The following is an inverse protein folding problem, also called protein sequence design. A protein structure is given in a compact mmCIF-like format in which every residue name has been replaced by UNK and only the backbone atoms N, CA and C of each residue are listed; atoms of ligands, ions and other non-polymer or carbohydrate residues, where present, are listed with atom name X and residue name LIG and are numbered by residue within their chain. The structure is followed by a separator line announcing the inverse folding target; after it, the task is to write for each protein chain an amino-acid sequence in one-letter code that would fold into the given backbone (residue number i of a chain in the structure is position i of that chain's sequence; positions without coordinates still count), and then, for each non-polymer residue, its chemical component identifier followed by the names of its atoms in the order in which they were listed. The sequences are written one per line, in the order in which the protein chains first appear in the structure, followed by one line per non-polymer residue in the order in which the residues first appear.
data_IF_592600990430
#
_entry.id   IF_592600990430
#
_cell.length_a   1.000
_cell.length_b   1.000
_cell.length_c   1.000
_cell.angle_alpha   90.00
_cell.angle_beta   90.00
_cell.angle_gamma   90.00
#
_symmetry.space_group_name_H-M   'P 1'
#
loop_
_entity.id
_entity.type
_entity.pdbx_description
1 polymer ?
#
# COMPACT_ATOMS: atom_id res chain seq x y z
N UNK A 1 19.48 -8.64 -28.45
CA UNK A 1 17.73 -9.23 -27.72
C UNK A 1 17.38 -7.87 -27.10
N UNK A 2 16.33 -7.72 -27.82
CA UNK A 2 15.40 -6.52 -26.71
C UNK A 2 15.75 -6.59 -25.14
N UNK A 3 15.90 -5.91 -24.11
CA UNK A 3 15.97 -5.81 -22.99
C UNK A 3 14.47 -5.95 -22.28
N UNK A 4 14.72 -6.85 -21.47
CA UNK A 4 13.11 -7.54 -20.90
C UNK A 4 12.32 -6.24 -20.11
N UNK A 5 11.34 -6.29 -20.49
CA UNK A 5 10.34 -4.73 -19.64
C UNK A 5 10.80 -5.39 -18.46
N UNK A 6 11.31 -4.32 -17.40
CA UNK A 6 10.82 -4.26 -15.85
C UNK A 6 10.19 -3.19 -15.14
N UNK A 7 8.83 -4.01 -14.77
CA UNK A 7 8.17 -3.57 -14.28
C UNK A 7 8.30 -2.32 -12.81
N UNK A 8 8.92 -3.41 -12.20
CA UNK A 8 9.24 -2.39 -10.71
C UNK A 8 10.26 -1.91 -11.10
N UNK A 9 11.16 -1.18 -12.17
CA UNK A 9 12.00 -0.51 -12.40
C UNK A 9 10.96 0.85 -12.99
N UNK A 10 10.15 0.28 -13.69
CA UNK A 10 9.33 1.67 -14.31
C UNK A 10 8.12 2.02 -13.23
N UNK A 11 8.06 1.12 -12.38
CA UNK A 11 6.62 1.65 -11.03
C UNK A 11 7.51 2.91 -10.48
N UNK A 12 9.20 2.51 -9.90
CA UNK A 12 10.03 3.20 -9.42
C UNK A 12 10.36 4.63 -9.92
N UNK A 13 10.66 4.86 -11.15
CA UNK A 13 10.34 6.17 -11.87
C UNK A 13 9.28 6.55 -11.98
N UNK A 14 7.96 6.15 -12.10
CA UNK A 14 6.48 6.57 -12.04
C UNK A 14 6.11 7.30 -10.90
N UNK A 15 6.82 6.33 -9.71
CA UNK A 15 6.18 6.92 -8.12
C UNK A 15 7.17 8.37 -8.49
N UNK A 16 8.72 7.65 -8.73
CA UNK A 16 9.40 9.40 -8.68
C UNK A 16 8.79 10.58 -9.47
N UNK A 17 8.16 10.30 -10.55
CA UNK A 17 7.49 11.25 -11.44
C UNK A 17 6.22 11.79 -10.42
N UNK A 18 5.89 11.09 -10.00
CA UNK A 18 4.42 11.29 -9.10
C UNK A 18 4.93 12.49 -7.85
N UNK A 19 5.99 12.09 -7.75
CA UNK A 19 6.24 12.95 -6.23
C UNK A 19 6.63 14.31 -6.78
N UNK A 20 7.14 14.53 -8.26
CA UNK A 20 7.44 15.65 -8.29
C UNK A 20 6.25 16.39 -8.71
N UNK A 21 5.55 15.58 -9.10
CA UNK A 21 4.29 16.34 -10.04
C UNK A 21 3.25 16.88 -8.21
N UNK A 22 3.58 16.24 -7.20
CA UNK A 22 2.43 16.61 -5.46
C UNK A 22 1.80 15.98 -6.01
N UNK A 23 1.28 14.61 -6.06
CA UNK A 23 0.07 13.75 -6.54
C UNK A 23 -0.02 13.61 -4.98
N UNK A 24 -1.59 13.91 -4.70
CA UNK A 24 -1.69 14.10 -3.19
C UNK A 24 -0.73 12.82 -2.21
N UNK A 25 -0.86 11.28 -2.47
CA UNK A 25 -0.64 10.15 -1.72
C UNK A 25 1.16 10.56 -1.44
N UNK A 26 1.64 11.33 -2.05
CA UNK A 26 3.18 11.88 -2.11
C UNK A 26 3.42 12.99 -1.57
N UNK A 27 1.76 13.74 -0.77
CA UNK A 27 2.37 14.51 0.35
C UNK A 27 2.36 14.52 1.64
N UNK A 28 3.28 15.29 2.12
CA UNK A 28 3.89 15.13 3.50
C UNK A 28 2.60 15.66 4.40
N UNK A 29 2.96 14.86 5.66
CA UNK A 29 1.90 15.17 6.50
C UNK A 29 2.33 17.09 7.16
N UNK A 30 1.54 17.26 7.29
CA UNK A 30 2.19 18.93 8.33
C UNK A 30 2.64 18.65 10.21
N UNK A 31 2.79 19.60 10.26
CA UNK A 31 3.93 19.58 11.97
C UNK A 31 2.34 19.34 13.24
N UNK A 32 1.15 20.02 12.57
CA UNK A 32 -0.01 20.12 13.31
C UNK A 32 -0.53 18.61 13.38
N UNK A 33 -0.45 17.78 12.52
CA UNK A 33 -0.75 16.41 12.30
C UNK A 33 0.25 15.66 13.28
N UNK A 34 1.38 15.62 13.29
CA UNK A 34 2.65 15.27 13.70
C UNK A 34 2.65 15.70 15.52
N UNK A 35 1.43 16.86 15.85
CA UNK A 35 2.14 17.67 17.28
C UNK A 35 0.70 16.72 17.82
N UNK A 36 -0.22 16.31 16.93
CA UNK A 36 -1.49 15.39 17.86
C UNK A 36 -1.18 14.64 17.73
N UNK A 37 -0.18 13.53 16.89
CA UNK A 37 -0.20 12.08 16.86
C UNK A 37 0.71 11.94 18.23
N UNK A 38 1.97 12.76 18.77
CA UNK A 38 2.87 12.86 19.88
C UNK A 38 1.80 13.11 21.21
N UNK A 39 0.49 13.53 20.93
CA UNK A 39 -0.56 13.64 22.49
C UNK A 39 -1.16 12.57 22.02
N UNK A 40 -0.99 11.67 21.54
CA UNK A 40 -1.95 10.35 21.64
C UNK A 40 -3.26 10.30 20.39
N UNK A 41 -3.57 11.61 19.82
CA UNK A 41 -4.45 11.92 18.94
C UNK A 41 -3.84 11.12 17.60
N UNK A 42 -3.84 10.20 16.96
CA UNK A 42 -3.29 9.55 15.44
C UNK A 42 -4.40 8.90 14.89
N UNK A 43 -4.36 8.76 13.42
CA UNK A 43 -4.85 8.19 12.81
C UNK A 43 -4.11 7.87 11.40
N UNK A 44 -4.23 6.69 10.92
CA UNK A 44 -3.66 6.54 9.45
C UNK A 44 -4.81 6.34 8.79
N UNK A 45 -4.51 5.83 7.31
CA UNK A 45 -5.10 5.74 5.97
C UNK A 45 -4.67 4.68 5.76
N UNK A 46 -5.30 3.01 5.68
CA UNK A 46 -5.79 1.83 5.14
C UNK A 46 -5.86 2.08 3.51
N UNK A 47 -7.15 2.25 3.34
CA UNK A 47 -8.14 2.09 2.61
C UNK A 47 -8.96 3.92 2.01
N UNK A 48 -9.12 4.01 0.93
CA UNK A 48 -9.96 5.31 0.59
C UNK A 48 -9.01 6.43 1.39
N UNK A 49 -10.23 7.39 2.30
CA UNK A 49 -9.61 8.41 3.22
C UNK A 49 -10.55 8.13 4.82
N UNK A 50 -11.02 7.21 5.14
CA UNK A 50 -11.40 6.65 6.20
C UNK A 50 -10.39 6.35 6.81
N UNK A 51 -10.06 6.38 8.65
CA UNK A 51 -9.12 6.18 9.33
C UNK A 51 -9.30 4.43 9.64
N UNK A 52 -8.25 3.80 9.97
CA UNK A 52 -8.07 2.39 10.22
C UNK A 52 -8.65 2.62 11.67
N UNK A 53 -9.81 1.62 12.39
CA UNK A 53 -9.79 1.57 13.48
C UNK A 53 -8.77 0.93 14.61
N UNK A 54 -8.78 1.94 15.79
CA UNK A 54 -7.83 1.60 16.89
C UNK A 54 -7.46 0.51 17.07
N UNK A 55 -8.22 -0.28 17.03
CA UNK A 55 -8.37 -1.69 17.62
C UNK A 55 -8.09 -2.67 16.86
N UNK A 56 -7.72 -1.92 15.29
CA UNK A 56 -6.71 -3.23 14.60
C UNK A 56 -5.07 -2.94 15.01
N UNK A 57 -4.63 -2.06 15.35
CA UNK A 57 -3.17 -2.00 15.93
C UNK A 57 -2.93 -2.78 17.49
N UNK A 58 -1.92 -2.68 17.31
CA UNK A 58 -1.33 -3.54 18.56
C UNK A 58 -2.32 -2.79 20.12
N UNK A 59 -2.47 -2.84 21.14
CA UNK A 59 -2.40 -2.18 22.01
C UNK A 59 -1.94 -0.88 22.76
N UNK A 60 -0.61 -1.02 22.46
CA UNK A 60 0.09 0.02 22.92
C UNK A 60 1.33 0.13 21.55
N UNK A 61 1.49 1.10 21.05
CA UNK A 61 2.58 1.47 20.07
C UNK A 61 3.85 1.39 20.56
N UNK A 62 3.77 2.42 21.62
CA UNK A 62 5.06 2.69 22.19
C UNK A 62 6.20 1.45 21.95
N UNK A 63 7.31 2.03 21.05
CA UNK A 63 8.23 0.61 21.04
C UNK A 63 8.20 -0.21 20.11
N UNK A 64 6.42 -0.36 19.73
CA UNK A 64 6.52 -1.13 18.85
C UNK A 64 6.74 -1.20 17.06
N UNK A 65 7.63 -2.45 17.24
CA UNK A 65 8.31 -2.38 15.70
C UNK A 65 7.42 -2.27 14.65
N UNK A 66 7.21 -1.43 13.88
CA UNK A 66 6.29 -1.24 12.20
C UNK A 66 7.09 -1.46 11.44
N UNK A 67 6.88 -2.04 10.41
CA UNK A 67 7.06 -1.80 9.04
C UNK A 67 6.08 -1.36 8.41
N UNK A 68 6.15 -0.15 7.65
CA UNK A 68 5.24 0.85 6.33
C UNK A 68 6.05 0.03 5.38
N UNK A 69 4.96 -0.74 4.81
CA UNK A 69 5.71 -1.37 3.79
C UNK A 69 4.47 -1.13 2.45
N UNK A 70 5.57 -0.75 0.94
CA UNK A 70 5.13 0.31 0.48
C UNK A 70 4.08 1.51 0.45
N UNK A 71 4.26 2.34 1.65
CA UNK A 71 3.92 3.31 2.13
C UNK A 71 4.53 4.75 2.36
N UNK A 72 5.90 4.97 1.49
CA UNK A 72 6.55 6.03 1.24
C UNK A 72 5.07 7.25 1.14
N UNK A 73 5.86 8.52 0.97
CA UNK A 73 5.19 9.95 1.00
C UNK A 73 5.22 10.61 2.16
N UNK A 74 5.65 10.52 3.05
CA UNK A 74 6.11 10.93 4.68
C UNK A 74 4.19 11.51 5.17
N UNK A 75 3.18 9.96 5.16
CA UNK A 75 1.98 10.15 5.66
C UNK A 75 2.48 9.30 6.85
N UNK A 76 1.65 7.75 6.59
CA UNK A 76 1.52 7.05 7.77
C UNK A 76 2.89 7.20 8.59
N UNK A 77 4.31 6.47 7.82
CA UNK A 77 5.29 6.06 8.77
C UNK A 77 5.65 6.97 9.67
N UNK A 78 5.84 8.72 9.22
CA UNK A 78 5.59 9.70 10.46
C UNK A 78 4.60 9.72 10.92
N UNK A 79 3.35 9.69 11.11
CA UNK A 79 2.51 9.29 12.20
C UNK A 79 2.39 8.15 13.40
N UNK A 80 3.09 7.04 12.72
CA UNK A 80 2.87 6.03 13.46
C UNK A 80 3.76 6.43 14.52
N UNK A 81 5.11 6.49 13.73
CA UNK A 81 6.58 7.70 14.55
C UNK A 81 6.17 8.34 15.91
N UNK A 82 5.71 9.05 15.57
CA UNK A 82 4.98 10.19 16.08
C UNK A 82 4.34 9.57 17.67
N UNK A 83 3.29 8.35 17.47
CA UNK A 83 2.52 7.85 18.31
C UNK A 83 3.85 6.95 18.90
N UNK A 84 5.12 6.66 18.87
CA UNK A 84 5.87 6.05 19.78
C UNK A 84 6.19 4.46 19.12
N UNK A 85 6.23 4.38 18.01
CA UNK A 85 6.47 3.05 17.02
C UNK A 85 7.76 3.66 16.98
N UNK A 86 8.81 2.33 16.77
CA UNK A 86 10.00 2.07 16.06
C UNK A 86 9.73 1.92 14.51
N UNK A 87 9.59 2.80 14.13
CA UNK A 87 9.12 2.65 12.62
C UNK A 87 10.08 2.53 10.91
N UNK A 88 9.95 1.43 10.41
CA UNK A 88 11.12 1.53 9.15
C UNK A 88 9.80 1.95 8.06
N UNK A 89 9.76 2.73 7.15
CA UNK A 89 9.02 2.84 5.65
C UNK A 89 10.17 2.33 4.74
N UNK A 90 9.48 1.23 4.33
CA UNK A 90 10.25 0.49 2.83
C UNK A 90 9.25 0.50 1.65
N UNK A 91 9.60 0.80 0.39
CA UNK A 91 9.58 1.53 -0.35
C UNK A 91 10.17 0.99 -1.70
N UNK A 92 9.74 1.53 -2.86
CA UNK A 92 10.34 1.12 -4.15
C UNK A 92 11.33 2.46 -4.70
N UNK A 93 10.02 3.21 -4.49
CA UNK A 93 10.25 4.53 -4.98
C UNK A 93 11.39 5.51 -3.59
N UNK A 94 12.52 5.98 -4.17
CA UNK A 94 13.44 6.82 -3.37
C UNK A 94 12.88 8.61 -3.05
N UNK A 95 12.24 9.04 -4.22
CA UNK A 95 11.07 10.14 -3.64
C UNK A 95 10.60 9.99 -2.64
N UNK A 96 9.62 8.84 -2.65
CA UNK A 96 8.49 8.87 -1.83
C UNK A 96 9.04 8.79 -0.39
N UNK A 97 10.36 7.76 -0.40
CA UNK A 97 11.18 8.11 0.76
C UNK A 97 11.59 8.96 1.53
N UNK A 98 12.34 9.77 0.26
CA UNK A 98 12.47 10.96 0.74
C UNK A 98 11.49 12.21 1.25
N UNK A 99 10.04 11.69 1.58
CA UNK A 99 8.97 12.97 2.37
C UNK A 99 8.83 12.35 3.53
N UNK A 100 8.97 10.82 3.27
CA UNK A 100 9.44 10.36 4.58
C UNK A 100 10.32 10.72 5.71
N UNK A 101 11.92 11.14 5.67
CA UNK A 101 13.04 11.61 6.29
C UNK A 101 12.79 13.46 5.78
N UNK A 102 11.99 13.71 5.14
CA UNK A 102 11.79 15.41 5.11
C UNK A 102 10.66 15.42 6.47
N UNK A 103 9.86 14.96 6.54
CA UNK A 103 9.02 15.13 7.76
C UNK A 103 9.42 14.64 9.33
N UNK A 104 10.73 13.29 9.18
CA UNK A 104 11.46 13.04 9.91
C UNK A 104 12.26 13.83 10.27
N UNK A 105 12.94 14.84 9.49
CA UNK A 105 14.24 15.63 10.07
C UNK A 105 13.00 16.91 10.79
N UNK A 106 12.41 17.54 9.68
CA UNK A 106 11.73 18.40 10.42
C UNK A 106 11.24 18.75 11.81
N UNK A 107 10.58 17.36 12.06
CA UNK A 107 10.17 16.97 13.44
C UNK A 107 10.96 16.56 14.41
N UNK A 108 12.00 16.07 13.90
CA UNK A 108 13.12 15.30 15.11
C UNK A 108 12.25 13.56 15.31
N UNK A 109 11.77 13.20 14.27
CA UNK A 109 11.35 11.73 14.77
C UNK A 109 12.89 10.50 14.01
N UNK A 110 12.72 9.39 15.03
CA UNK A 110 13.52 8.21 14.92
C UNK A 110 12.72 7.40 14.05
N UNK A 111 13.14 7.46 12.55
CA UNK A 111 12.28 7.07 11.42
C UNK A 111 13.61 6.66 10.50
N UNK A 112 13.54 4.64 10.20
CA UNK A 112 14.16 4.35 9.26
C UNK A 112 13.42 4.15 7.77
N UNK A 113 14.09 4.71 6.75
CA UNK A 113 13.85 4.23 5.39
C UNK A 113 15.26 2.98 4.54
N UNK A 114 14.02 2.59 4.10
CA UNK A 114 14.55 1.42 3.02
C UNK A 114 13.99 1.67 1.50
N UNK A 115 15.06 1.44 0.86
CA UNK A 115 15.18 1.04 -0.41
C UNK A 115 14.65 -0.58 -1.33
N UNK A 116 13.52 -0.89 -1.50
CA UNK A 116 13.75 -2.16 -2.30
C UNK A 116 12.08 -2.51 -2.64
N UNK A 117 11.71 -3.67 -2.76
CA UNK A 117 10.77 -4.20 -3.79
C UNK A 117 10.17 -5.06 -2.58
N UNK A 118 8.82 -4.85 -2.55
CA UNK A 118 8.30 -5.26 -1.51
C UNK A 118 8.05 -7.03 -1.33
N UNK A 119 8.24 -7.47 -2.86
CA UNK A 119 8.94 -9.59 -2.83
C UNK A 119 9.86 -9.40 -2.33
N UNK A 120 11.03 -8.80 -2.21
CA UNK A 120 11.64 -9.10 -0.94
C UNK A 120 12.47 -8.00 0.34
N UNK A 121 12.06 -8.85 1.11
CA UNK A 121 12.08 -8.07 2.65
C UNK A 121 13.29 -9.00 3.11
N UNK A 122 13.75 -9.44 2.17
CA UNK A 122 15.61 -10.60 3.19
C UNK A 122 16.39 -9.43 3.19
N UNK A 123 16.51 -7.98 3.24
CA UNK A 123 17.27 -7.03 4.32
C UNK A 123 17.06 -7.28 5.86
N UNK A 124 15.72 -7.56 6.41
CA UNK A 124 15.26 -8.08 7.69
C UNK A 124 14.71 -9.65 7.84
N UNK A 125 15.53 -9.50 9.22
CA UNK A 125 15.22 -10.91 9.75
C UNK A 125 14.32 -11.29 10.26
N UNK A 126 14.02 -12.61 10.31
CA UNK A 126 12.48 -13.85 10.79
C UNK A 126 11.98 -12.59 11.82
N UNK A 127 10.83 -12.27 11.89
CA UNK A 127 10.13 -12.41 13.56
C UNK A 127 10.61 -10.66 14.17
N UNK A 128 10.96 -9.42 12.70
CA UNK A 128 11.68 -8.64 13.34
C UNK A 128 10.45 -7.52 13.59
N UNK A 129 9.07 -7.55 13.20
CA UNK A 129 8.16 -6.88 12.93
C UNK A 129 6.80 -7.06 14.26
N UNK A 130 6.16 -6.26 14.88
CA UNK A 130 4.93 -6.77 15.55
C UNK A 130 3.74 -6.29 14.61
N UNK A 131 3.97 -5.51 13.26
CA UNK A 131 2.66 -4.93 12.52
C UNK A 131 3.83 -4.85 11.32
N UNK A 132 2.99 -4.94 10.11
CA UNK A 132 3.67 -4.74 8.82
C UNK A 132 1.88 -4.00 8.46
N UNK A 133 2.35 -2.81 8.36
CA UNK A 133 1.37 -1.68 7.38
C UNK A 133 1.08 -1.73 6.51
N UNK A 134 0.52 -2.06 5.50
CA UNK A 134 0.43 -1.81 3.42
C UNK A 134 -0.77 -1.49 3.23
N UNK A 135 -1.13 0.02 3.00
CA UNK A 135 -1.67 0.30 2.82
C UNK A 135 -1.96 0.55 1.05
N UNK A 136 -3.21 0.91 -0.12
CA UNK A 136 -3.18 0.52 -1.21
C UNK A 136 -2.21 0.49 -2.02
N UNK A 137 -0.93 -0.64 -2.16
CA UNK A 137 0.03 -0.66 -3.13
C UNK A 137 -0.18 -2.13 -3.91
N UNK A 138 -0.64 -2.84 -3.59
CA UNK A 138 -0.39 -4.31 -3.85
C UNK A 138 -0.77 -3.94 -5.53
N UNK A 139 -1.45 -3.43 -5.78
CA UNK A 139 -2.08 -2.61 -7.00
C UNK A 139 -0.64 -2.59 -8.54
N UNK A 140 0.38 -2.14 -7.97
CA UNK A 140 1.77 -1.67 -8.31
C UNK A 140 2.69 -2.77 -8.57
N UNK A 141 2.44 -3.84 -7.73
CA UNK A 141 3.52 -5.32 -7.48
C UNK A 141 2.54 -6.10 -8.70
N UNK A 142 3.90 -7.08 -9.41
CA UNK A 142 3.21 -7.76 -10.27
C UNK A 142 2.76 -9.22 -9.52
N UNK A 143 3.44 -9.48 -8.34
CA UNK A 143 3.28 -10.94 -7.99
C UNK A 143 3.01 -10.71 -6.48
N UNK A 144 2.26 -11.47 -6.07
CA UNK A 144 1.58 -11.22 -4.46
C UNK A 144 2.02 -12.19 -3.56
N UNK A 145 2.34 -12.89 -4.30
CA UNK A 145 2.39 -14.56 -3.56
C UNK A 145 3.76 -14.55 -2.87
N UNK A 146 4.82 -13.49 -3.08
CA UNK A 146 6.33 -13.20 -2.55
C UNK A 146 6.06 -12.24 -1.52
N UNK A 147 4.99 -11.93 -1.85
CA UNK A 147 4.78 -10.51 -0.75
C UNK A 147 4.06 -10.80 0.33
N UNK A 148 3.44 -11.77 0.40
CA UNK A 148 2.41 -12.64 1.59
C UNK A 148 3.31 -13.79 2.57
N UNK A 149 4.49 -14.39 1.52
CA UNK A 149 5.49 -15.07 2.32
C UNK A 149 6.54 -14.10 3.21
N UNK A 150 6.81 -12.69 2.85
CA UNK A 150 7.97 -12.09 3.67
C UNK A 150 7.02 -11.69 4.36
N UNK A 151 6.16 -11.01 4.04
CA UNK A 151 5.41 -10.37 5.01
C UNK A 151 5.39 -11.36 6.28
N UNK A 152 4.98 -12.86 6.11
CA UNK A 152 4.75 -13.55 7.38
C UNK A 152 5.79 -13.77 7.63
N UNK A 153 7.35 -14.00 6.87
CA UNK A 153 8.18 -14.10 7.64
C UNK A 153 9.26 -12.91 8.25
N UNK A 154 9.44 -11.57 8.08
CA UNK A 154 9.12 -11.08 8.99
C UNK A 154 8.47 -10.29 10.25
N UNK A 155 6.96 -11.19 10.49
CA UNK A 155 6.17 -10.51 11.64
C UNK A 155 6.46 -11.70 12.45
N UNK A 156 6.67 -11.63 14.01
CA UNK A 156 6.93 -12.22 14.77
C UNK A 156 5.77 -13.07 14.89
N UNK A 157 5.39 -14.16 16.10
CA UNK A 157 4.39 -14.39 15.85
C UNK A 157 3.44 -13.94 16.74
N UNK A 158 1.89 -13.60 16.48
CA UNK A 158 1.23 -12.95 17.10
C UNK A 158 1.22 -11.39 16.51
N UNK A 159 2.19 -11.30 15.90
CA UNK A 159 2.40 -10.02 15.07
C UNK A 159 1.02 -9.70 13.36
N UNK A 160 0.92 -8.42 13.31
CA UNK A 160 -0.07 -8.23 12.47
C UNK A 160 0.36 -8.02 11.59
N UNK A 161 -0.37 -8.28 10.13
CA UNK A 161 -0.32 -7.54 8.83
C UNK A 161 -1.61 -6.85 8.34
N UNK A 162 -1.76 -5.77 8.36
CA UNK A 162 -2.75 -4.83 8.28
C UNK A 162 -2.43 -4.19 6.51
N UNK A 163 -3.21 -5.05 5.96
CA UNK A 163 -2.87 -4.62 4.20
C UNK A 163 -4.40 -4.01 3.59
N UNK A 164 -4.41 -2.75 2.70
CA UNK A 164 -5.19 -2.51 1.89
C UNK A 164 -5.22 -2.63 0.56
N UNK A 165 -5.93 -2.95 -0.62
CA UNK A 165 -6.34 -3.29 -1.70
C UNK A 165 -7.35 -2.51 -2.16
N UNK A 166 -7.05 -2.85 -3.66
CA UNK A 166 -8.31 -1.97 -5.10
C UNK A 166 -8.75 -2.84 -5.21
N UNK A 167 -10.28 -2.90 -5.24
CA UNK A 167 -11.10 -3.84 -5.76
C UNK A 167 -11.14 -4.39 -7.05
N UNK A 168 -10.66 -5.74 -7.51
CA UNK A 168 -10.41 -5.95 -8.76
C UNK A 168 -11.36 -6.00 -9.89
N UNK A 169 -12.62 -5.81 -9.29
CA UNK A 169 -13.71 -5.13 -10.22
C UNK A 169 -13.70 -4.06 -11.06
N UNK A 170 -13.43 -3.30 -10.32
CA UNK A 170 -13.16 -1.79 -10.98
C UNK A 170 -12.56 -2.04 -12.23
N UNK A 171 -11.55 -3.19 -12.87
CA UNK A 171 -10.88 -2.90 -13.93
C UNK A 171 -11.39 -4.34 -14.87
N UNK A 172 -12.91 -4.36 -14.59
CA UNK A 172 -13.29 -4.53 -15.46
C UNK A 172 -13.95 -3.96 -17.12
N UNK A 173 -14.14 -2.66 -16.36
CA UNK A 173 -14.83 -1.85 -17.15
C UNK A 173 -13.82 -1.01 -17.91
N UNK A 174 -13.81 -0.19 -19.09
CA UNK A 174 -13.29 0.86 -19.95
C UNK A 174 -13.09 2.25 -19.38
N UNK A 175 -12.04 2.64 -18.76
CA UNK A 175 -11.86 3.41 -18.23
C UNK A 175 -12.33 4.85 -18.48
N UNK A 176 -12.06 4.93 -19.77
CA UNK A 176 -12.46 5.93 -20.89
C UNK A 176 -13.87 6.49 -20.75
N UNK A 177 -14.40 5.40 -20.89
CA UNK A 177 -16.15 5.30 -20.89
C UNK A 177 -16.59 5.86 -19.71
N UNK A 178 -16.24 4.91 -18.41
CA UNK A 178 -16.40 5.18 -17.14
C UNK A 178 -16.22 6.38 -16.42
N UNK A 179 -15.14 7.38 -16.84
CA UNK A 179 -14.96 8.67 -16.28
C UNK A 179 -14.81 9.43 -17.16
N UNK A 180 -14.54 9.56 -18.63
CA UNK A 180 -15.40 10.58 -19.19
C UNK A 180 -16.86 10.40 -19.66
N UNK A 181 -17.68 9.53 -19.53
CA UNK A 181 -18.83 9.68 -19.77
C UNK A 181 -19.88 8.85 -18.79
N UNK A 182 -19.18 8.03 -17.65
CA UNK A 182 -20.38 7.50 -16.71
C UNK A 182 -20.89 6.51 -17.00
N UNK A 183 -20.12 5.89 -18.27
CA UNK A 183 -20.79 4.92 -18.90
C UNK A 183 -19.99 3.05 -18.07
N UNK A 184 -20.98 2.57 -17.88
CA UNK A 184 -20.41 1.19 -17.68
C UNK A 184 -20.32 0.06 -18.64
N UNK A 185 -19.29 0.78 -18.75
CA UNK A 185 -18.56 -0.63 -20.21
C UNK A 185 -17.47 -1.61 -20.06
N UNK A 186 -18.33 -3.01 -19.64
CA UNK A 186 -17.28 -4.01 -19.47
C UNK A 186 -16.43 -4.17 -20.42
N UNK A 187 -15.01 -4.36 -20.57
CA UNK A 187 -14.16 -4.73 -21.28
C UNK A 187 -13.12 -5.55 -21.41
N UNK A 188 -12.59 -5.67 -20.07
CA UNK A 188 -11.57 -6.32 -19.49
C UNK A 188 -11.61 -7.72 -18.99
N UNK A 189 -10.67 -8.61 -19.00
CA UNK A 189 -10.90 -9.85 -18.31
C UNK A 189 -9.90 -10.13 -16.88
N UNK A 190 -10.16 -9.83 -15.96
CA UNK A 190 -9.64 -10.35 -14.44
C UNK A 190 -8.79 -11.32 -14.21
N UNK A 191 -7.69 -11.34 -14.03
CA UNK A 191 -6.51 -10.65 -13.96
C UNK A 191 -6.30 -9.99 -14.94
N UNK A 192 -6.23 -8.24 -14.70
CA UNK A 192 -5.89 -7.51 -15.63
C UNK A 192 -4.80 -6.93 -15.15
N UNK A 193 -3.50 -6.61 -16.18
CA UNK A 193 -2.48 -5.35 -16.41
C UNK A 193 -2.64 -4.22 -17.22
N UNK A 194 -2.58 -3.25 -16.87
CA UNK A 194 -2.24 -2.23 -18.01
C UNK A 194 -1.10 -2.23 -18.72
N UNK A 195 0.18 -3.30 -18.31
CA UNK A 195 1.36 -3.45 -18.71
C UNK A 195 0.87 -4.82 -20.04
N UNK A 196 -0.62 -5.00 -20.46
CA UNK A 196 -1.54 -5.75 -21.24
C UNK A 196 -1.80 -5.30 -22.68
N UNK A 197 -2.11 -3.62 -22.72
CA UNK A 197 -2.39 -2.66 -23.23
C UNK A 197 -1.39 -2.62 -24.24
N UNK A 198 -1.30 -1.96 -25.32
CA UNK A 198 -0.60 -1.37 -26.35
C UNK A 198 0.04 -0.49 -25.83
N UNK A 199 1.30 0.16 -26.05
CA UNK A 199 2.15 1.12 -25.54
C UNK A 199 1.71 2.93 -25.48
N UNK A 200 0.77 2.87 -26.88
CA UNK A 200 0.06 4.03 -27.40
C UNK A 200 -1.55 3.90 -26.81
N UNK A 201 -2.08 2.77 -26.62
CA UNK A 201 -3.24 2.84 -25.89
C UNK A 201 -3.09 3.02 -24.08
N UNK A 202 -2.23 2.50 -23.70
CA UNK A 202 -2.00 2.69 -22.46
C UNK A 202 -1.15 4.35 -22.06
N UNK A 203 -0.54 4.40 -22.76
CA UNK A 203 -0.11 6.24 -22.73
C UNK A 203 -1.41 7.05 -22.59
N UNK A 204 -2.11 6.70 -23.46
CA UNK A 204 -3.48 7.81 -23.63
C UNK A 204 -4.83 7.91 -23.07
N UNK A 205 -4.38 6.78 -22.35
CA UNK A 205 -5.60 6.37 -21.09
C UNK A 205 -4.96 6.10 -19.50
N UNK A 206 -3.66 6.00 -19.52
CA UNK A 206 -3.45 5.99 -17.84
C UNK A 206 -1.87 7.29 -18.00
N UNK A 207 -1.15 7.60 -19.60
CA UNK A 207 -0.80 8.15 -18.98
C UNK A 207 1.18 8.17 -19.14
N UNK A 208 1.99 8.71 -18.09
CA UNK A 208 3.17 7.99 -17.74
C UNK A 208 2.98 7.57 -16.27
N UNK A 209 1.92 7.29 -15.85
CA UNK A 209 1.69 6.76 -14.79
C UNK A 209 2.30 5.18 -14.45
N UNK A 210 1.96 4.57 -13.03
CA UNK A 210 2.55 3.57 -12.72
C UNK A 210 1.59 2.15 -13.41
N UNK A 211 2.70 1.02 -13.80
CA UNK A 211 1.76 -0.27 -14.02
C UNK A 211 1.02 -0.57 -13.08
N UNK A 212 -0.46 -1.13 -13.26
CA UNK A 212 -1.38 -1.21 -12.34
C UNK A 212 -1.35 -2.90 -12.91
N UNK A 213 -2.02 -3.56 -11.60
CA UNK A 213 -2.41 -5.24 -11.98
C UNK A 213 -3.65 -5.39 -10.89
N UNK A 214 -4.54 -5.65 -11.63
CA UNK A 214 -5.73 -6.01 -10.54
C UNK A 214 -5.67 -7.03 -9.68
N UNK A 215 -5.25 -8.19 -9.77
CA UNK A 215 -4.99 -9.06 -9.09
C UNK A 215 -6.35 -10.25 -9.00
N UNK A 216 -6.47 -10.59 -8.15
CA UNK A 216 -7.73 -11.32 -8.10
C UNK A 216 -7.94 -11.30 -6.58
N UNK A 217 -8.97 -11.96 -5.99
CA UNK A 217 -9.31 -12.02 -4.06
C UNK A 217 -8.69 -13.48 -4.32
N UNK A 218 -8.44 -14.29 -5.10
CA UNK A 218 -7.64 -15.43 -4.55
C UNK A 218 -6.16 -15.35 -4.38
N UNK A 219 -5.80 -14.03 -5.06
CA UNK A 219 -4.49 -13.38 -5.25
C UNK A 219 -4.06 -13.01 -3.50
N UNK A 220 -5.03 -11.55 -3.52
CA UNK A 220 -5.25 -11.08 -2.51
C UNK A 220 -5.79 -11.37 -1.01
N UNK A 221 -6.50 -12.12 -0.93
CA UNK A 221 -7.03 -12.82 0.55
C UNK A 221 -6.56 -14.11 0.36
N UNK A 222 -6.72 -14.70 -0.86
CA UNK A 222 -6.56 -16.63 -0.52
C UNK A 222 -4.72 -16.44 -0.28
N UNK A 223 -3.98 -15.51 -0.54
CA UNK A 223 -2.56 -15.59 -0.67
C UNK A 223 -2.37 -15.51 0.71
N UNK A 224 -2.69 -14.50 1.46
CA UNK A 224 -2.62 -14.35 2.69
C UNK A 224 -2.82 -15.62 4.03
N UNK A 225 -4.20 -16.12 3.32
CA UNK A 225 -4.23 -17.32 3.86
C UNK A 225 -3.48 -18.55 3.45
N UNK A 226 -3.24 -18.65 2.17
CA UNK A 226 -2.21 -19.32 1.87
C UNK A 226 -0.51 -19.56 2.62
N UNK A 227 -0.03 -18.02 3.08
CA UNK A 227 1.15 -17.53 3.62
C UNK A 227 1.33 -18.39 5.21
N UNK A 228 -0.15 -18.46 5.24
CA UNK A 228 -0.35 -18.82 7.03
C UNK A 228 -0.58 -18.22 8.13
N UNK A 229 -1.51 -16.91 7.48
CA UNK A 229 -2.53 -15.69 8.18
C UNK A 229 -3.45 -16.62 8.30
N UNK A 230 -4.14 -15.86 9.61
CA UNK A 230 -5.54 -16.25 10.60
C UNK A 230 -6.16 -14.65 9.91
N UNK A 231 -6.91 -14.50 9.12
CA UNK A 231 -7.50 -13.02 8.52
C UNK A 231 -9.23 -12.74 10.53
N UNK A 232 -8.50 -11.88 10.55
CA UNK A 232 -9.62 -11.07 11.86
C UNK A 232 -10.16 -10.12 11.07
N UNK A 233 -10.37 -9.72 10.26
CA UNK A 233 -11.39 -8.85 9.98
C UNK A 233 -11.04 -8.29 8.23
N UNK A 234 -12.05 -8.52 7.68
CA UNK A 234 -12.14 -7.30 6.19
C UNK A 234 -13.30 -6.43 6.47
N UNK A 235 -13.23 -5.50 5.32
CA UNK A 235 -13.68 -4.31 5.20
C UNK A 235 -13.94 -4.23 3.86
N UNK A 236 -14.81 -3.00 3.76
CA UNK A 236 -15.07 -2.20 2.36
C UNK A 236 -14.72 -0.74 2.49
N UNK A 237 -14.61 -0.35 1.58
CA UNK A 237 -15.08 1.20 1.04
C UNK A 237 -14.69 1.61 -0.21
N UNK A 238 -15.62 2.61 -0.21
CA UNK A 238 -16.15 3.13 -1.61
C UNK A 238 -15.00 3.86 -2.00
N UNK A 239 -14.65 3.77 -3.61
CA UNK A 239 -13.89 4.70 -4.09
C UNK A 239 -15.06 6.18 -3.94
N UNK A 240 -13.56 7.05 -3.90
CA UNK A 240 -14.48 8.56 -3.86
C UNK A 240 -14.70 8.89 -5.37
N UNK A 241 -13.87 9.05 -6.16
CA UNK A 241 -13.87 9.32 -6.66
C UNK A 241 -14.85 8.93 -8.28
N UNK A 242 -14.71 8.13 -8.58
CA UNK A 242 -15.14 7.06 -9.11
C UNK A 242 -17.11 6.70 -9.16
N UNK A 243 -17.67 6.50 -10.20
CA UNK A 243 -19.68 6.38 -10.69
C UNK A 243 -19.14 4.82 -9.86
N UNK A 244 -18.53 4.43 -9.83
CA UNK A 244 -18.67 2.78 -9.33
C UNK A 244 -18.82 2.74 -7.73
N UNK A 245 -18.57 3.61 -7.09
CA UNK A 245 -19.13 3.70 -5.31
C UNK A 245 -20.43 3.97 -5.20
N UNK A 246 -21.41 3.79 -6.25
CA UNK A 246 -22.95 4.07 -5.99
C UNK A 246 -23.49 2.52 -6.43
N UNK A 247 -22.66 1.30 -6.52
CA UNK A 247 -22.68 0.04 -6.92
C UNK A 247 -21.58 -1.09 -6.23
N UNK A 248 -20.87 -0.44 -5.67
CA UNK A 248 -19.74 -1.45 -5.34
C UNK A 248 -19.02 -1.05 -4.63
N UNK A 249 -18.20 -1.46 -3.64
CA UNK A 249 -17.10 -0.95 -2.62
C UNK A 249 -15.55 -0.99 -3.81
N UNK A 250 -14.89 0.14 -3.60
CA UNK A 250 -13.83 0.47 -4.46
C UNK A 250 -12.39 -0.50 -4.11
N UNK A 251 -12.43 -0.24 -2.64
CA UNK A 251 -11.33 -0.86 -2.17
C UNK A 251 -12.09 -2.19 -0.81
N UNK A 252 -10.92 -2.67 -0.51
CA UNK A 252 -11.08 -3.95 0.71
C UNK A 252 -9.68 -3.83 1.49
N UNK A 253 -9.91 -3.68 2.84
CA UNK A 253 -8.61 -3.90 3.73
C UNK A 253 -9.14 -5.25 4.49
N UNK A 254 -7.71 -5.78 4.77
CA UNK A 254 -7.61 -7.18 5.86
C UNK A 254 -6.77 -6.30 7.14
N UNK A 255 -7.00 -6.98 8.07
CA UNK A 255 -6.30 -7.33 9.44
C UNK A 255 -6.20 -9.02 9.91
N UNK A 256 -5.13 -9.35 9.40
CA UNK A 256 -4.67 -10.64 9.83
C UNK A 256 -3.67 -10.94 10.63
N UNK A 257 -3.67 -11.97 11.05
CA UNK A 257 -2.39 -12.29 12.75
C UNK A 257 -1.97 -13.74 12.12
N UNK A 258 -0.63 -13.61 12.18
CA UNK A 258 0.58 -14.50 12.20
C UNK A 258 -0.05 -15.15 13.70
N UNK A 259 -0.51 -16.55 13.26
CA UNK A 259 -0.57 -17.69 14.75
C UNK A 259 0.59 -17.38 15.09
N UNK A 260 0.30 -17.83 16.83
CA UNK A 260 1.49 -17.74 18.14
C UNK A 260 2.32 -18.88 17.28
N UNK A 261 3.51 -19.16 17.88
CA UNK A 261 3.87 -21.18 17.47
C UNK A 261 3.04 -21.98 18.21
N UNK A 262 2.96 -23.16 17.75
CA UNK A 262 2.49 -24.10 18.70
C UNK A 262 3.65 -24.20 20.12
#
# INVERSE_FOLDING_TARGET
MAEKFDPVAYNRAAWDREVDQGNEWTRPVGSDVIARARAGDWSVVLIGYEPVPRDWFPADLAGAAVLCLASGGGQQGPVLAAAGADVTVFDNSPGQLGRDQEVAVREGLALRTVLGDMRDLGVFADGRFDLVFNPVSNVFCPDLAPVWRECFRVLRPAGLLLTGFTNPDLYIFDIEALDGRGEFLVRHRIPFSTADLPEDERRRTYGDGPIEYSHTLTEQIGGQLAAGFTLTHLVEAPHHADATARYMPGYFATRAVKPPRA
#
